data_IF_339985891489
#
_entry.id   IF_339985891489
#
_cell.length_a   1.000
_cell.length_b   1.000
_cell.length_c   1.000
_cell.angle_alpha   90.00
_cell.angle_beta   90.00
_cell.angle_gamma   90.00
#
_symmetry.space_group_name_H-M   'P 1'
#
loop_
_entity.id
_entity.type
_entity.pdbx_description
1 polymer ?
#
# COMPACT_ATOMS: atom_id res chain seq x y z
N UNK A 1 -12.02 -6.29 -18.70
CA UNK A 1 -12.61 -5.16 -18.23
C UNK A 1 -12.78 -3.84 -18.96
N UNK A 2 -10.81 -4.16 -19.12
CA UNK A 2 -10.82 -2.49 -20.17
C UNK A 2 -11.79 -2.30 -21.66
N UNK A 3 -11.75 -3.75 -22.48
CA UNK A 3 -12.92 -3.53 -23.75
C UNK A 3 -13.85 -3.25 -23.33
N UNK A 4 -15.10 -3.72 -22.26
CA UNK A 4 -15.86 -3.89 -21.80
C UNK A 4 -16.33 -2.41 -21.02
N UNK A 5 -15.47 -2.06 -20.72
CA UNK A 5 -16.04 -0.45 -19.82
C UNK A 5 -15.76 0.41 -20.97
N UNK A 6 -15.02 0.19 -22.03
CA UNK A 6 -14.76 1.23 -23.02
C UNK A 6 -16.23 1.29 -23.89
N UNK A 7 -17.01 -0.25 -24.26
CA UNK A 7 -18.00 -0.24 -24.99
C UNK A 7 -19.32 0.27 -24.30
N UNK A 8 -19.30 -0.04 -22.94
CA UNK A 8 -20.20 0.10 -21.92
C UNK A 8 -20.18 2.43 -21.68
N UNK A 9 -18.81 2.75 -21.86
CA UNK A 9 -18.67 3.94 -22.48
C UNK A 9 -19.58 4.90 -23.60
N UNK A 10 -19.19 3.87 -24.61
CA UNK A 10 -19.67 4.55 -25.77
C UNK A 10 -21.02 3.73 -25.68
N UNK A 11 -21.61 3.19 -25.47
CA UNK A 11 -23.12 3.43 -25.32
C UNK A 11 -23.83 4.27 -24.67
N UNK A 12 -22.83 5.47 -23.52
CA UNK A 12 -23.71 6.50 -23.02
C UNK A 12 -23.39 7.31 -23.79
N UNK A 13 -24.74 8.38 -23.31
CA UNK A 13 -25.31 9.56 -24.10
C UNK A 13 -24.13 10.38 -23.67
N UNK A 14 -23.23 11.27 -24.99
CA UNK A 14 -22.09 11.66 -24.67
C UNK A 14 -20.74 10.82 -23.69
N UNK A 15 -20.77 9.50 -23.95
CA UNK A 15 -19.84 8.91 -23.03
C UNK A 15 -18.79 8.70 -23.45
N UNK A 16 -18.10 9.20 -24.92
CA UNK A 16 -16.95 9.19 -25.57
C UNK A 16 -16.59 10.62 -24.13
N UNK A 17 -17.12 11.86 -24.82
CA UNK A 17 -16.71 13.16 -24.42
C UNK A 17 -16.79 13.28 -22.78
N UNK A 18 -17.38 12.59 -22.14
CA UNK A 18 -17.30 12.57 -20.58
C UNK A 18 -16.09 11.57 -20.35
N UNK A 19 -15.61 10.51 -20.72
CA UNK A 19 -14.68 9.87 -20.68
C UNK A 19 -13.11 10.36 -21.01
N UNK A 20 -13.31 11.38 -21.98
CA UNK A 20 -12.06 11.77 -22.51
C UNK A 20 -12.04 12.96 -21.15
N UNK A 21 -12.86 14.04 -21.06
CA UNK A 21 -12.67 15.07 -19.82
C UNK A 21 -12.44 14.55 -18.66
N UNK A 22 -13.00 12.61 -17.69
CA UNK A 22 -12.57 12.43 -17.05
C UNK A 22 -10.82 12.02 -16.94
N UNK A 23 -10.58 11.25 -18.25
CA UNK A 23 -8.89 11.15 -18.65
C UNK A 23 -8.69 12.73 -18.05
N UNK A 24 -8.98 13.74 -18.99
CA UNK A 24 -7.87 15.42 -18.54
C UNK A 24 -8.15 15.60 -16.97
N UNK A 25 -9.24 15.30 -16.65
CA UNK A 25 -8.60 15.64 -15.62
C UNK A 25 -7.98 14.90 -14.33
N UNK A 26 -7.53 13.59 -14.49
CA UNK A 26 -6.55 12.59 -13.67
C UNK A 26 -5.46 12.99 -14.54
N UNK A 27 -5.10 13.04 -15.46
CA UNK A 27 -3.59 13.43 -16.40
C UNK A 27 -3.75 14.89 -17.31
N UNK A 28 -3.83 16.14 -16.46
CA UNK A 28 -4.23 17.21 -17.15
C UNK A 28 -2.73 17.60 -18.03
N UNK A 29 -1.60 17.44 -17.35
CA UNK A 29 -0.06 17.24 -17.76
C UNK A 29 -0.20 16.07 -18.30
N UNK A 30 -1.22 15.02 -19.09
CA UNK A 30 -0.50 13.97 -19.61
C UNK A 30 -0.28 12.87 -18.51
N UNK A 31 -0.04 11.26 -19.07
CA UNK A 31 -0.20 10.25 -18.03
C UNK A 31 1.62 9.97 -17.62
N UNK A 32 2.67 10.35 -18.23
CA UNK A 32 3.91 10.14 -17.93
C UNK A 32 4.15 11.25 -16.98
N UNK A 33 4.13 12.41 -16.92
CA UNK A 33 4.19 14.08 -16.10
C UNK A 33 3.56 13.21 -14.91
N UNK A 34 2.16 12.72 -15.04
CA UNK A 34 1.79 12.14 -13.61
C UNK A 34 2.73 10.73 -12.99
N UNK A 35 3.09 9.83 -13.63
CA UNK A 35 3.97 9.10 -13.28
C UNK A 35 5.56 9.32 -12.76
N UNK A 36 5.99 10.87 -13.34
CA UNK A 36 6.85 11.38 -13.08
C UNK A 36 6.88 12.48 -11.13
N UNK A 37 5.82 12.18 -11.06
CA UNK A 37 4.88 13.65 -10.21
C UNK A 37 4.57 12.11 -9.32
N UNK A 38 4.11 11.29 -9.25
CA UNK A 38 3.56 9.97 -8.27
C UNK A 38 4.86 9.74 -8.13
N UNK A 39 6.11 9.94 -8.89
CA UNK A 39 7.38 9.00 -7.92
C UNK A 39 8.07 10.08 -7.01
N UNK A 40 8.40 11.02 -7.42
CA UNK A 40 8.84 12.13 -6.95
C UNK A 40 7.87 12.49 -5.60
N UNK A 41 6.45 12.07 -5.44
CA UNK A 41 5.59 12.49 -4.51
C UNK A 41 5.27 11.61 -3.64
N UNK A 42 6.49 10.61 -3.02
CA UNK A 42 6.44 9.18 -2.38
C UNK A 42 6.69 9.77 -0.68
N UNK A 43 5.95 9.34 -0.15
CA UNK A 43 5.30 9.60 1.53
C UNK A 43 7.31 9.30 1.83
N UNK A 44 7.50 10.18 2.80
CA UNK A 44 8.71 9.96 3.83
C UNK A 44 8.09 9.06 4.99
N UNK A 45 8.91 7.78 4.55
CA UNK A 45 8.92 6.86 5.84
C UNK A 45 10.20 7.14 6.69
N UNK A 46 11.32 7.93 6.18
CA UNK A 46 12.42 7.49 7.09
C UNK A 46 12.01 8.19 8.62
N UNK A 47 11.38 9.02 8.91
CA UNK A 47 10.94 9.45 10.32
C UNK A 47 10.72 8.23 11.57
N UNK A 48 9.65 7.23 10.74
CA UNK A 48 8.88 6.17 11.56
C UNK A 48 10.00 5.27 11.60
N UNK A 49 10.90 4.75 10.33
CA UNK A 49 11.58 3.71 10.23
C UNK A 49 12.88 3.84 11.72
N UNK A 50 13.63 5.08 11.39
CA UNK A 50 14.83 5.15 12.80
C UNK A 50 13.64 5.57 13.93
N UNK A 51 12.78 5.96 14.28
CA UNK A 51 11.84 5.66 15.54
C UNK A 51 12.20 4.14 15.81
N UNK A 52 11.36 2.74 14.98
CA UNK A 52 11.41 1.82 15.05
C UNK A 52 13.28 1.02 15.11
N UNK A 53 13.59 1.56 14.85
CA UNK A 53 15.53 0.84 14.90
C UNK A 53 16.15 1.12 16.20
N UNK A 54 15.50 2.89 16.36
CA UNK A 54 16.56 3.45 17.47
C UNK A 54 15.57 2.67 18.50
N UNK A 55 14.25 2.33 19.02
CA UNK A 55 13.41 1.99 19.87
C UNK A 55 14.24 0.75 20.60
N UNK A 56 13.79 0.83 22.02
CA UNK A 56 14.37 -0.22 23.07
C UNK A 56 13.39 -1.70 22.45
N UNK A 57 13.35 -2.88 22.98
CA UNK A 57 12.77 -3.95 22.84
C UNK A 57 11.33 -3.70 23.61
N UNK A 58 11.11 -3.00 24.75
CA UNK A 58 10.11 -2.84 25.53
C UNK A 58 8.75 -1.87 24.85
N UNK A 59 9.83 -0.79 24.41
CA UNK A 59 8.84 -0.28 23.46
C UNK A 59 8.23 -0.60 22.67
N UNK A 60 9.33 -1.62 21.52
CA UNK A 60 8.76 -2.30 20.79
C UNK A 60 7.66 -3.26 20.87
N UNK A 61 7.72 -4.17 22.19
CA UNK A 61 6.79 -4.93 23.20
C UNK A 61 5.16 -4.32 23.34
N UNK A 62 5.11 -2.85 23.48
CA UNK A 62 3.77 -2.26 23.80
C UNK A 62 3.54 -1.69 22.60
N UNK A 63 4.71 -1.41 21.80
CA UNK A 63 3.63 -1.34 20.22
C UNK A 63 3.19 -2.28 19.96
N UNK A 64 3.86 -3.30 19.66
CA UNK A 64 3.25 -4.19 19.05
C UNK A 64 1.93 -5.10 19.64
N UNK A 65 1.72 -5.23 21.10
CA UNK A 65 0.53 -4.64 21.47
C UNK A 65 -0.74 -3.85 21.70
N UNK A 66 -0.14 -3.03 20.51
CA UNK A 66 -0.87 -1.37 20.83
C UNK A 66 -1.30 -0.51 21.82
N UNK A 67 -0.77 -0.51 22.69
CA UNK A 67 -0.75 0.44 23.94
C UNK A 67 -0.22 1.66 23.00
N UNK A 68 -1.21 2.55 23.72
CA UNK A 68 -1.57 3.84 23.13
C UNK A 68 -2.06 4.35 21.86
N UNK A 69 -1.94 2.85 20.79
CA UNK A 69 -2.14 2.97 19.45
C UNK A 69 -3.37 3.66 19.30
N UNK A 70 -3.19 5.00 18.42
CA UNK A 70 -4.44 5.81 17.47
C UNK A 70 -4.11 5.74 16.28
N UNK A 71 -5.14 6.80 15.29
CA UNK A 71 -5.42 7.08 14.09
C UNK A 71 -4.49 8.16 14.28
N UNK A 72 -4.80 9.11 14.91
CA UNK A 72 -4.14 10.49 15.30
C UNK A 72 -3.06 10.81 16.19
N UNK A 73 -2.21 11.74 15.93
CA UNK A 73 -1.18 11.99 17.07
C UNK A 73 -2.13 12.97 18.07
N UNK A 74 -1.82 13.39 19.24
CA UNK A 74 -2.30 13.78 20.68
C UNK A 74 -1.73 15.30 20.59
N UNK A 75 -2.27 16.26 21.26
CA UNK A 75 -1.57 17.52 20.84
C UNK A 75 -0.25 17.50 22.13
N UNK A 76 -0.70 16.91 22.89
CA UNK A 76 1.06 16.69 23.49
C UNK A 76 1.48 16.30 22.67
N UNK A 77 1.65 15.66 21.78
CA UNK A 77 3.03 14.76 20.93
C UNK A 77 3.34 16.01 19.42
N UNK A 78 1.89 16.53 19.10
CA UNK A 78 2.06 17.50 18.06
C UNK A 78 3.16 18.94 18.55
N UNK A 79 3.26 18.96 20.09
CA UNK A 79 3.97 20.13 20.53
C UNK A 79 6.03 19.77 20.59
N UNK A 80 5.73 18.17 20.41
CA UNK A 80 7.06 17.22 20.43
C UNK A 80 7.72 17.39 19.15
N UNK A 81 9.29 17.60 19.38
CA UNK A 81 10.26 16.67 18.11
C UNK A 81 10.02 15.01 17.76
N UNK A 82 10.32 15.04 16.85
CA UNK A 82 10.35 13.59 16.65
C UNK A 82 11.20 12.94 17.54
N UNK A 83 12.51 13.51 17.61
CA UNK A 83 13.33 12.62 18.79
C UNK A 83 13.26 12.69 20.06
N UNK A 84 11.95 12.94 20.59
CA UNK A 84 11.26 12.93 22.16
C UNK A 84 10.18 12.60 22.01
N UNK A 85 9.81 11.88 20.93
CA UNK A 85 8.61 11.10 20.49
C UNK A 85 9.04 9.32 21.32
N UNK A 86 7.71 9.23 21.85
CA UNK A 86 7.74 7.32 22.50
C UNK A 86 7.26 7.10 21.05
N UNK A 87 7.71 5.35 20.61
CA UNK A 87 7.63 4.62 19.60
C UNK A 87 6.30 4.87 19.04
N UNK A 88 5.35 4.68 20.07
CA UNK A 88 3.82 4.70 20.28
C UNK A 88 3.31 6.13 19.64
N UNK A 89 4.12 7.01 20.24
CA UNK A 89 3.43 8.50 19.07
C UNK A 89 4.06 8.43 18.13
N UNK A 90 5.41 8.19 17.70
CA UNK A 90 5.87 8.45 16.74
C UNK A 90 5.35 7.07 15.30
N UNK A 91 4.45 6.74 15.75
CA UNK A 91 3.75 5.63 14.95
C UNK A 91 2.42 6.52 14.85
N UNK A 92 1.36 6.74 15.72
CA UNK A 92 0.36 7.77 15.43
C UNK A 92 0.55 9.06 14.74
N UNK A 93 1.52 9.87 15.28
CA UNK A 93 2.46 10.57 14.14
C UNK A 93 2.15 10.11 12.16
N UNK A 94 3.27 9.08 12.23
CA UNK A 94 3.10 8.76 11.01
C UNK A 94 1.64 8.34 10.38
N UNK A 95 0.49 7.45 11.41
CA UNK A 95 -0.53 7.45 10.63
C UNK A 95 -1.58 8.42 10.51
N UNK A 96 -1.38 9.72 11.61
CA UNK A 96 -2.06 10.95 10.99
C UNK A 96 -1.37 11.63 9.24
N UNK A 97 -0.18 11.70 9.55
CA UNK A 97 0.48 12.49 8.50
C UNK A 97 0.16 11.87 7.11
N UNK A 98 0.55 10.34 7.02
CA UNK A 98 0.40 9.35 6.07
C UNK A 98 -1.33 9.05 5.50
N UNK A 99 -2.38 9.41 6.45
CA UNK A 99 -4.10 9.81 5.95
C UNK A 99 -4.58 10.82 5.65
N UNK A 100 -3.72 12.03 6.16
CA UNK A 100 -3.81 13.58 5.21
C UNK A 100 -3.02 13.37 4.00
N UNK A 101 -1.94 13.07 3.86
CA UNK A 101 -1.16 12.72 2.90
C UNK A 101 -1.90 12.07 1.73
N UNK A 102 -2.23 10.92 1.48
CA UNK A 102 -3.16 9.99 1.35
C UNK A 102 -4.65 10.35 0.73
N UNK A 103 -4.94 11.35 1.22
CA UNK A 103 -6.38 12.18 1.06
C UNK A 103 -6.30 13.36 -0.16
N UNK A 104 -5.22 13.75 -0.22
CA UNK A 104 -5.07 14.17 -0.97
C UNK A 104 -4.75 13.97 -2.18
N UNK A 105 -4.45 12.66 -2.65
CA UNK A 105 -4.23 12.10 -3.92
C UNK A 105 -5.46 11.82 -4.32
N UNK A 106 -5.44 12.21 -5.58
CA UNK A 106 -6.92 11.90 -6.48
C UNK A 106 -6.48 10.07 -6.93
N UNK A 107 -5.23 9.97 -7.37
CA UNK A 107 -5.29 8.84 -7.54
C UNK A 107 -4.32 7.89 -6.82
N UNK A 108 -4.05 7.28 -5.81
CA UNK A 108 -3.38 6.63 -5.11
C UNK A 108 -2.37 6.30 -5.47
N UNK A 109 -1.05 6.55 -4.92
CA UNK A 109 0.37 6.52 -5.47
C UNK A 109 0.83 5.19 -4.87
N UNK A 110 1.35 4.39 -5.78
CA UNK A 110 1.65 2.72 -5.49
C UNK A 110 2.80 3.06 -4.87
N UNK A 111 3.93 4.16 -5.36
CA UNK A 111 5.37 4.15 -5.05
C UNK A 111 5.48 4.30 -3.61
N UNK A 112 4.41 4.76 -2.97
CA UNK A 112 4.03 4.38 -1.39
C UNK A 112 4.87 2.89 -0.81
N UNK A 113 4.15 1.98 -1.34
CA UNK A 113 4.84 1.04 -0.43
C UNK A 113 5.82 0.65 -1.57
N UNK A 114 6.07 0.42 -2.56
CA UNK A 114 7.62 0.28 -2.93
C UNK A 114 8.71 0.99 -2.03
N UNK A 115 8.35 2.35 -1.49
CA UNK A 115 9.43 2.74 -0.81
C UNK A 115 9.53 1.82 0.51
N UNK A 116 8.32 2.05 1.23
CA UNK A 116 8.06 1.31 2.16
C UNK A 116 9.19 0.28 2.63
N UNK A 117 8.63 -0.56 1.31
CA UNK A 117 9.70 -1.88 1.24
C UNK A 117 11.12 -1.89 0.94
N UNK A 118 11.36 -0.96 0.17
CA UNK A 118 13.10 -0.44 -0.37
C UNK A 118 13.84 -0.18 1.69
N UNK A 119 13.15 0.53 1.98
CA UNK A 119 13.46 1.24 3.04
C UNK A 119 13.77 -0.08 4.52
N UNK A 120 12.97 -1.19 3.93
CA UNK A 120 13.08 -2.23 5.67
C UNK A 120 14.11 -2.95 4.50
N UNK A 121 14.26 -3.45 3.27
CA UNK A 121 15.43 -3.91 2.74
C UNK A 121 16.66 -3.49 3.54
N UNK A 122 16.73 -2.18 2.78
CA UNK A 122 17.63 -1.61 3.26
C UNK A 122 18.56 -1.45 4.78
N UNK A 123 17.68 -0.74 5.80
CA UNK A 123 17.79 -0.49 6.69
C UNK A 123 17.81 -1.72 7.96
N UNK A 124 16.48 -2.36 7.84
CA UNK A 124 16.08 -2.47 9.12
C UNK A 124 16.44 -4.68 9.19
N UNK A 125 16.69 -4.82 7.81
CA UNK A 125 17.51 -6.11 7.66
C UNK A 125 19.05 -6.18 7.97
N UNK A 126 18.93 -5.52 7.81
CA UNK A 126 20.76 -5.33 7.94
C UNK A 126 21.28 -5.18 9.77
N UNK A 127 20.60 -4.24 9.83
CA UNK A 127 20.98 -4.27 11.23
C UNK A 127 20.15 -4.57 12.25
N UNK A 128 19.29 -5.19 11.98
CA UNK A 128 18.42 -5.83 13.48
C UNK A 128 17.93 -7.40 13.18
N UNK A 129 18.60 -8.10 14.32
CA UNK A 129 18.87 -9.45 14.18
C UNK A 129 17.25 -9.61 15.32
N UNK A 130 16.49 -8.41 15.61
CA UNK A 130 15.08 -9.05 16.07
C UNK A 130 14.50 -9.00 15.15
N UNK A 131 13.21 -9.79 15.65
CA UNK A 131 12.50 -10.15 14.52
C UNK A 131 10.72 -9.15 15.02
N UNK A 132 10.56 -8.45 16.37
CA UNK A 132 9.71 -8.01 16.56
C UNK A 132 9.56 -6.69 16.17
N UNK A 133 11.07 -6.20 15.54
CA UNK A 133 10.82 -4.78 14.28
C UNK A 133 10.24 -4.86 13.54
N UNK A 134 10.80 -5.88 12.41
CA UNK A 134 10.51 -5.95 11.85
C UNK A 134 8.58 -6.34 11.63
N UNK A 135 8.22 -7.32 12.21
CA UNK A 135 7.10 -7.53 12.76
C UNK A 135 6.03 -6.34 13.12
N UNK A 136 6.75 -5.29 13.95
CA UNK A 136 6.11 -3.62 14.11
C UNK A 136 5.85 -3.14 12.87
N UNK A 137 7.09 -2.85 11.99
CA UNK A 137 6.96 -2.33 11.08
C UNK A 137 6.18 -3.07 10.14
N UNK A 138 5.96 -4.35 9.65
CA UNK A 138 5.13 -4.72 8.51
C UNK A 138 3.83 -4.68 9.38
N UNK A 139 3.16 -5.08 10.60
CA UNK A 139 2.08 -4.84 10.40
C UNK A 139 1.84 -3.20 10.60
N UNK A 140 1.99 -2.30 11.20
CA UNK A 140 2.37 -0.78 11.77
C UNK A 140 1.74 -0.08 10.47
N UNK A 141 3.17 -0.22 9.56
CA UNK A 141 4.08 0.75 8.79
C UNK A 141 3.27 0.48 7.51
N UNK A 142 3.79 -0.70 7.01
CA UNK A 142 3.46 -1.34 5.68
C UNK A 142 1.81 -1.73 5.33
N UNK A 143 1.01 -2.37 6.20
CA UNK A 143 0.22 -2.74 6.48
C UNK A 143 -1.06 -1.78 6.66
N UNK A 144 -0.68 -0.63 7.15
CA UNK A 144 -1.57 0.71 7.65
C UNK A 144 -1.25 1.62 6.37
N UNK A 145 -0.53 1.53 5.14
CA UNK A 145 -0.03 1.96 4.01
C UNK A 145 -1.36 1.20 3.25
N UNK A 146 -1.61 -0.12 3.47
CA UNK A 146 -2.43 -0.82 2.64
C UNK A 146 -3.54 -0.08 3.00
N UNK A 147 -4.38 -0.04 3.86
CA UNK A 147 -5.57 0.36 4.03
C UNK A 147 -6.36 1.56 3.45
N UNK A 148 -5.35 1.92 2.49
CA UNK A 148 -5.36 3.44 1.37
C UNK A 148 -5.31 2.99 -0.21
N UNK A 149 -5.71 1.46 -0.36
CA UNK A 149 -5.59 1.10 -1.11
C UNK A 149 -6.77 0.99 -2.15
N UNK A 150 -6.63 1.52 -3.34
CA UNK A 150 -7.96 1.30 -4.06
C UNK A 150 -8.65 -0.27 -4.16
N UNK A 151 -9.67 -0.26 -4.46
CA UNK A 151 -10.03 -1.84 -4.05
C UNK A 151 -9.84 -2.63 -5.23
N UNK A 152 -9.07 -2.01 -6.33
CA UNK A 152 -8.31 -2.97 -7.12
C UNK A 152 -7.20 -3.28 -7.12
N UNK A 153 -6.37 -2.79 -6.34
CA UNK A 153 -5.10 -2.97 -5.51
C UNK A 153 -5.28 -4.37 -4.31
N UNK A 154 -6.02 -3.63 -4.20
CA UNK A 154 -6.39 -4.82 -2.44
C UNK A 154 -6.66 -6.17 -3.25
N UNK A 155 -7.72 -5.97 -4.35
CA UNK A 155 -8.51 -7.33 -5.03
C UNK A 155 -6.92 -8.11 -5.28
N UNK A 156 -5.94 -7.55 -5.94
CA UNK A 156 -5.06 -8.09 -6.70
C UNK A 156 -3.57 -8.41 -5.77
N UNK A 157 -3.92 -8.04 -4.63
CA UNK A 157 -3.03 -8.53 -3.54
C UNK A 157 -3.77 -9.88 -2.79
N UNK A 158 -5.22 -9.69 -2.26
CA UNK A 158 -6.31 -10.36 -1.73
C UNK A 158 -5.74 -11.81 -2.40
N UNK A 159 -5.92 -11.77 -3.78
CA UNK A 159 -5.54 -12.74 -5.02
C UNK A 159 -4.39 -13.51 -4.54
N UNK A 160 -3.62 -12.77 -4.30
CA UNK A 160 -1.83 -13.26 -4.68
C UNK A 160 -1.12 -12.64 -5.76
N UNK A 161 -0.54 -11.10 -5.49
CA UNK A 161 0.00 -10.94 -7.16
C UNK A 161 1.32 -11.64 -7.89
N UNK A 162 1.42 -12.96 -7.02
CA UNK A 162 2.42 -13.92 -8.20
C UNK A 162 1.56 -14.32 -8.99
N UNK A 163 0.35 -14.92 -8.62
CA UNK A 163 -0.84 -15.50 -9.92
C UNK A 163 -1.13 -14.55 -10.75
N UNK A 164 -1.29 -13.02 -10.50
CA UNK A 164 -1.52 -12.43 -11.61
C UNK A 164 -0.22 -11.48 -12.36
N UNK A 165 0.95 -11.57 -11.43
CA UNK A 165 1.85 -11.18 -12.16
C UNK A 165 2.84 -11.85 -12.98
N UNK A 166 2.89 -13.40 -12.72
CA UNK A 166 3.31 -14.27 -12.93
C UNK A 166 2.23 -15.14 -13.73
N UNK A 167 1.16 -15.81 -13.39
CA UNK A 167 0.26 -16.80 -14.33
C UNK A 167 -0.53 -16.24 -15.29
N UNK A 168 -0.62 -14.72 -15.46
CA UNK A 168 -1.75 -13.89 -16.02
C UNK A 168 -2.93 -14.37 -15.84
N UNK A 169 -3.14 -14.62 -14.56
CA UNK A 169 -4.15 -15.54 -14.26
C UNK A 169 -5.20 -14.15 -14.24
N UNK A 170 -6.84 -14.15 -14.30
CA UNK A 170 -7.48 -13.09 -14.28
C UNK A 170 -8.05 -12.94 -12.84
N UNK A 171 -7.85 -11.54 -12.99
CA UNK A 171 -8.44 -10.96 -11.51
C UNK A 171 -9.40 -11.26 -10.78
N UNK A 172 -9.63 -11.95 -9.91
CA UNK A 172 -10.66 -12.12 -9.27
C UNK A 172 -11.51 -11.05 -9.14
N UNK A 173 -13.29 -10.39 -8.57
CA UNK A 173 -13.34 -9.54 -8.52
C UNK A 173 -13.55 -9.69 -6.54
N UNK A 174 -12.71 -9.99 -6.18
CA UNK A 174 -12.98 -10.51 -4.62
C UNK A 174 -11.96 -9.83 -3.81
N UNK A 175 -12.21 -9.43 -2.55
CA UNK A 175 -11.72 -8.62 -1.78
C UNK A 175 -11.53 -9.74 -0.32
N UNK A 176 -11.74 -11.42 -0.46
CA UNK A 176 -11.53 -12.32 0.35
C UNK A 176 -10.25 -13.15 -0.41
N UNK A 177 -9.15 -13.01 0.94
CA UNK A 177 -7.64 -13.84 0.27
C UNK A 177 -8.16 -15.14 0.01
N UNK A 178 -7.28 -15.26 -1.30
CA UNK A 178 -7.32 -17.00 -1.66
C UNK A 178 -7.23 -18.05 -0.65
N UNK A 179 -5.93 -17.91 0.07
CA UNK A 179 -6.00 -18.48 1.05
C UNK A 179 -6.38 -18.46 2.40
N UNK A 180 -7.70 -17.82 2.42
CA UNK A 180 -8.19 -17.25 3.68
C UNK A 180 -9.87 -17.38 4.04
N UNK A 181 -10.49 -18.05 4.58
CA UNK A 181 -11.68 -18.15 4.87
C UNK A 181 -12.01 -16.53 5.68
N UNK A 182 -11.38 -16.30 6.94
CA UNK A 182 -11.73 -15.40 8.03
C UNK A 182 -11.36 -13.81 7.88
N UNK A 183 -10.21 -13.56 6.70
CA UNK A 183 -9.54 -12.40 6.83
C UNK A 183 -10.41 -12.16 5.50
N UNK A 184 -10.98 -10.82 4.81
CA UNK A 184 -10.74 -9.92 3.91
C UNK A 184 -10.32 -8.30 4.26
N UNK A 185 -9.62 -7.82 2.84
CA UNK A 185 -9.35 -6.78 2.75
C UNK A 185 -9.86 -5.31 3.49
N UNK A 186 -10.86 -5.60 3.21
CA UNK A 186 -12.00 -4.33 3.16
C UNK A 186 -13.29 -5.49 4.28
N UNK A 187 -14.40 -4.54 5.14
CA UNK A 187 -14.12 -2.95 5.37
C UNK A 187 -12.72 -3.19 6.31
N UNK A 188 -12.09 -1.88 6.24
CA UNK A 188 -10.77 -1.48 7.31
C UNK A 188 -12.46 -0.73 8.25
N UNK A 189 -12.35 -1.08 9.96
CA UNK A 189 -12.79 -0.79 10.58
C UNK A 189 -12.11 0.65 11.31
N UNK A 190 -12.46 1.49 12.35
CA UNK A 190 -12.11 2.70 12.82
C UNK A 190 -11.47 2.02 14.00
N UNK A 191 -11.06 0.41 14.58
CA UNK A 191 -10.45 0.17 15.29
C UNK A 191 -8.86 0.45 15.13
N UNK A 192 -8.39 -0.06 16.75
CA UNK A 192 -6.45 -0.04 15.99
C UNK A 192 -6.37 -1.53 16.45
N UNK A 193 -7.45 -2.37 15.48
CA UNK A 193 -7.14 -4.03 14.81
C UNK A 193 -7.11 -4.17 13.50
N UNK A 194 -6.93 -5.57 13.21
CA UNK A 194 -6.72 -5.59 12.05
C UNK A 194 -5.29 -5.10 11.24
N UNK A 195 -6.35 -5.08 9.63
CA UNK A 195 -5.23 -4.14 8.88
C UNK A 195 -4.43 -2.69 9.11
N UNK A 196 -2.97 -2.96 9.48
CA UNK A 196 -2.43 -1.80 10.14
C UNK A 196 -2.16 -1.85 11.29
N UNK A 197 -2.60 -2.80 12.32
CA UNK A 197 -2.34 -3.02 13.30
C UNK A 197 -1.94 -4.44 13.72
N UNK A 198 -2.80 -5.56 13.72
CA UNK A 198 -2.73 -6.63 13.92
C UNK A 198 -2.08 -7.62 13.03
N UNK A 199 -2.35 -7.42 11.23
CA UNK A 199 -1.69 -7.49 10.26
C UNK A 199 -1.15 -6.71 9.20
N UNK A 200 -0.86 -7.14 8.14
CA UNK A 200 -0.49 -6.86 6.40
C UNK A 200 -0.61 -7.99 6.17
N UNK A 201 -0.60 -7.36 4.55
CA UNK A 201 -0.95 -8.65 3.75
C UNK A 201 0.09 -8.71 2.70
N UNK A 202 0.90 -9.79 2.25
CA UNK A 202 1.77 -9.94 1.33
C UNK A 202 1.15 -10.23 -0.05
N UNK A 203 2.11 -10.02 -0.77
CA UNK A 203 2.64 -10.29 -2.41
C UNK A 203 1.85 -11.93 -2.76
N UNK A 204 2.23 -12.83 -1.46
CA UNK A 204 1.83 -14.06 -1.56
C UNK A 204 0.68 -15.03 -0.61
N UNK A 205 0.51 -14.05 0.37
CA UNK A 205 -0.27 -14.75 1.42
C UNK A 205 -0.77 -13.43 2.24
N UNK A 206 -1.34 -13.92 3.81
CA UNK A 206 -1.45 -12.58 5.05
C UNK A 206 -0.01 -13.16 5.97
N UNK A 207 0.49 -12.07 6.34
CA UNK A 207 1.23 -12.01 7.06
C UNK A 207 0.77 -11.83 8.50
N UNK A 208 0.27 -12.61 9.50
CA UNK A 208 0.20 -12.61 10.77
C UNK A 208 -1.16 -11.58 11.13
N UNK A 209 -2.33 -12.64 11.44
CA UNK A 209 -3.27 -12.43 12.13
C UNK A 209 -2.21 -12.88 13.89
N UNK A 210 -2.92 -12.13 14.87
CA UNK A 210 -2.62 -12.19 16.69
C UNK A 210 -2.80 -13.59 16.73
N UNK A 211 -1.81 -14.96 16.37
CA UNK A 211 -2.15 -16.04 17.44
C UNK A 211 -2.01 -17.61 15.78
N UNK A 212 -2.48 -17.17 14.35
CA UNK A 212 -2.72 -18.27 13.82
C UNK A 212 -1.97 -18.80 12.22
N UNK A 213 -1.16 -17.43 11.83
CA UNK A 213 -0.82 -18.04 10.54
C UNK A 213 0.55 -17.89 11.51
N UNK A 214 1.02 -19.17 11.22
CA UNK A 214 2.80 -19.65 11.54
C UNK A 214 3.33 -19.17 10.66
N UNK A 215 4.57 -19.22 10.58
CA UNK A 215 5.62 -19.07 10.05
C UNK A 215 6.03 -20.33 9.17
N UNK A 216 5.56 -20.61 8.35
CA UNK A 216 6.74 -21.86 7.52
C UNK A 216 7.26 -21.72 7.32
N UNK A 217 8.81 -21.58 8.10
CA UNK A 217 9.79 -21.69 7.74
C UNK A 217 10.93 -20.26 7.72
N UNK A 218 11.49 -19.86 9.05
CA UNK A 218 12.68 -19.05 9.34
C UNK A 218 13.92 -19.34 8.49
N UNK A 219 14.21 -19.41 6.93
CA UNK A 219 15.22 -19.24 6.59
C UNK A 219 15.75 -18.58 5.04
N UNK A 220 14.83 -17.60 4.93
CA UNK A 220 15.00 -16.56 3.92
C UNK A 220 13.78 -15.31 4.20
N UNK A 221 13.82 -14.26 5.14
CA UNK A 221 12.88 -13.33 5.33
C UNK A 221 13.88 -12.47 4.03
N UNK A 222 14.73 -12.06 4.13
CA UNK A 222 14.99 -10.96 3.08
C UNK A 222 14.64 -11.49 1.66
N UNK A 223 14.54 -12.82 1.23
CA UNK A 223 13.97 -13.16 0.04
C UNK A 223 12.93 -12.68 -0.10
N UNK A 224 12.35 -12.77 1.26
CA UNK A 224 10.43 -12.58 1.08
C UNK A 224 10.63 -11.31 0.55
N UNK A 225 10.47 -10.20 1.63
CA UNK A 225 11.15 -8.82 0.98
C UNK A 225 11.27 -8.47 -0.23
N UNK A 226 12.32 -8.65 -0.62
CA UNK A 226 12.70 -8.91 -2.23
C UNK A 226 11.70 -9.48 -3.12
N UNK A 227 11.43 -10.75 -2.70
CA UNK A 227 10.41 -10.99 -3.52
C UNK A 227 9.06 -10.47 -3.73
N UNK A 228 8.64 -9.58 -2.82
CA UNK A 228 7.77 -8.73 -2.41
C UNK A 228 7.64 -7.76 -2.97
N UNK A 229 8.81 -7.12 -3.04
CA UNK A 229 9.14 -5.78 -3.60
C UNK A 229 9.08 -6.01 -5.18
N UNK A 230 9.66 -7.31 -5.76
CA UNK A 230 9.99 -7.59 -7.20
C UNK A 230 8.28 -8.09 -7.68
N UNK A 231 7.39 -8.65 -7.26
CA UNK A 231 6.21 -8.41 -7.43
C UNK A 231 5.72 -7.22 -7.30
N UNK A 232 5.72 -6.54 -6.50
CA UNK A 232 5.05 -5.37 -6.70
C UNK A 232 5.35 -4.02 -7.42
N UNK A 233 6.67 -3.85 -8.29
CA UNK A 233 7.54 -3.18 -8.77
C UNK A 233 6.47 -3.66 -10.30
N UNK A 234 6.57 -5.15 -10.13
CA UNK A 234 6.14 -6.01 -11.47
C UNK A 234 4.38 -5.65 -11.94
N UNK A 235 3.63 -5.36 -10.75
CA UNK A 235 2.78 -5.44 -10.54
C UNK A 235 1.88 -4.01 -10.82
N UNK A 236 3.04 -2.95 -10.49
CA UNK A 236 2.69 -1.70 -10.76
C UNK A 236 2.78 -1.03 -12.06
N UNK A 237 4.28 -1.54 -12.59
CA UNK A 237 4.37 -1.85 -14.54
C UNK A 237 3.53 -1.74 -15.01
N UNK A 238 2.73 -3.54 -15.00
CA UNK A 238 1.27 -3.85 -15.76
C UNK A 238 0.73 -3.04 -15.53
N UNK A 239 -0.31 -2.77 -14.11
CA UNK A 239 -1.03 -1.38 -14.17
C UNK A 239 -1.11 -0.43 -14.96
N UNK A 240 0.52 0.25 -14.98
CA UNK A 240 0.74 1.27 -15.08
C UNK A 240 0.75 1.58 -17.03
N UNK A 241 1.25 0.15 -17.32
CA UNK A 241 0.61 0.12 -18.74
C UNK A 241 -0.48 -0.09 -19.38
N UNK A 242 -1.69 -0.86 -18.57
CA UNK A 242 -3.05 -0.67 -19.13
C UNK A 242 -3.31 0.87 -19.38
N UNK A 243 -3.03 1.45 -17.84
CA UNK A 243 -3.66 3.13 -17.91
C UNK A 243 -2.94 3.90 -19.06
N UNK A 244 -1.75 3.71 -19.37
CA UNK A 244 -1.16 4.41 -20.50
C UNK A 244 -1.75 3.60 -21.81
N UNK A 245 -1.97 2.80 -22.01
CA UNK A 245 -2.67 1.83 -23.20
C UNK A 245 -4.49 2.67 -23.36
N UNK A 246 -4.64 2.76 -22.07
CA UNK A 246 -6.34 3.52 -22.31
C UNK A 246 -5.87 4.60 -22.30
N UNK A 247 -5.20 5.98 -21.98
CA UNK A 247 -5.02 7.03 -22.62
C UNK A 247 -4.97 7.52 -23.72
N UNK A 248 -3.71 6.80 -23.59
CA UNK A 248 -3.24 6.83 -25.93
C UNK A 248 -4.71 7.09 -26.61
N UNK A 249 -5.89 5.21 -25.89
CA UNK A 249 -6.86 5.33 -27.00
C UNK A 249 -7.99 6.14 -27.16
N UNK A 250 -7.91 6.65 -25.55
CA UNK A 250 -9.13 8.34 -25.52
C UNK A 250 -8.36 9.16 -26.25
N UNK A 251 -7.19 9.30 -26.53
CA UNK A 251 -6.86 10.36 -26.97
C UNK A 251 -6.73 10.46 -28.78
N UNK A 252 -6.72 8.83 -29.09
CA UNK A 252 -6.58 8.71 -30.60
C UNK A 252 -8.22 8.69 -31.38
N UNK A 253 -8.82 8.13 -29.94
CA UNK A 253 -10.55 8.27 -30.70
C UNK A 253 -10.99 10.04 -31.12
N UNK A 254 -10.66 10.95 -30.57
CA UNK A 254 -10.90 12.64 -30.43
C UNK A 254 -10.11 12.62 -32.10
N UNK A 255 -9.02 12.06 -32.38
CA UNK A 255 -8.12 12.78 -33.47
C UNK A 255 -9.12 12.04 -35.20
N UNK A 256 -9.88 11.11 -34.99
CA UNK A 256 -10.40 10.72 -36.43
C UNK A 256 -12.26 11.15 -36.20
N UNK A 257 -12.42 12.36 -35.74
CA UNK A 257 -13.43 13.63 -36.05
C UNK A 257 -12.90 14.73 -37.24
#
# INVERSE_FOLDING_TARGET
MIKMMIKECEQLVNGKERWQAQIDELFPDGFEAHLEIQQANTFDFTPICNAILEADCNAVARALNKEGAAFSESDEAKEKPDNKLTLTEALNRFRAMFTEFSHIEKIFNPNHLLRALTIVEESLMTISPYEAKRKLFWRQVYGFTQRFWPAYDAQASAFGLYDYVKNNEAHPRSLKLKNSEFFSFYPVDNSCSGLGFDCAVDAAEVLSCSGRVEWAGMRTEQYWYKRTRSLYEKFIKKKNLAVKNLYVRSHRLCIIQ
#
